data_IF_305530086937
#
_entry.id   IF_305530086937
#
_cell.length_a   1.000
_cell.length_b   1.000
_cell.length_c   1.000
_cell.angle_alpha   90.00
_cell.angle_beta   90.00
_cell.angle_gamma   90.00
#
_symmetry.space_group_name_H-M   'P 1'
#
loop_
_entity.id
_entity.type
_entity.pdbx_description
1 polymer ?
#
# COMPACT_ATOMS: atom_id res chain seq x y z
N UNK A 1 -21.14 -2.56 19.60
CA UNK A 1 -20.62 -1.26 19.69
C UNK A 1 -19.78 -0.62 18.60
N UNK A 2 -19.68 -0.08 17.60
CA UNK A 2 -18.66 0.30 17.27
C UNK A 2 -18.26 1.86 17.33
N UNK A 3 -16.78 1.67 17.24
CA UNK A 3 -16.04 3.23 17.64
C UNK A 3 -15.20 3.80 16.78
N UNK A 4 -15.07 5.33 16.65
CA UNK A 4 -13.85 5.33 15.61
C UNK A 4 -12.31 5.47 17.13
N UNK A 5 -11.17 5.18 16.70
CA UNK A 5 -10.05 5.41 17.01
C UNK A 5 -10.20 6.62 18.25
N UNK A 6 -9.98 7.86 17.04
CA UNK A 6 -10.39 8.99 18.28
C UNK A 6 -10.96 9.58 19.11
N UNK A 7 -12.25 8.64 18.98
CA UNK A 7 -13.25 8.75 20.28
C UNK A 7 -13.03 8.06 21.31
N UNK A 8 -11.97 6.88 21.63
CA UNK A 8 -11.54 6.42 22.70
C UNK A 8 -11.16 7.11 23.88
N UNK A 9 -11.57 6.38 25.37
CA UNK A 9 -10.87 6.70 25.76
C UNK A 9 -9.33 6.01 26.10
N UNK A 10 -8.49 6.06 27.34
CA UNK A 10 -7.41 5.71 27.64
C UNK A 10 -7.65 4.19 27.91
N UNK A 11 -8.69 3.62 28.32
CA UNK A 11 -9.29 2.16 28.63
C UNK A 11 -9.42 1.54 27.49
N UNK A 12 -10.15 2.04 26.86
CA UNK A 12 -10.58 1.41 25.75
C UNK A 12 -9.46 1.32 24.65
N UNK A 13 -8.38 2.15 24.61
CA UNK A 13 -6.96 1.74 23.81
C UNK A 13 -6.38 1.01 24.07
N UNK A 14 -6.34 0.48 25.29
CA UNK A 14 -5.75 -0.18 26.38
C UNK A 14 -6.20 -1.88 25.97
N UNK A 15 -7.33 -1.96 25.40
CA UNK A 15 -8.47 -2.65 24.40
C UNK A 15 -8.04 -3.37 23.33
N UNK A 16 -7.67 -2.04 22.79
CA UNK A 16 -7.28 -1.94 21.44
C UNK A 16 -5.89 -2.69 21.14
N UNK A 17 -5.07 -2.07 22.32
CA UNK A 17 -3.61 -2.12 21.93
C UNK A 17 -3.66 -4.22 22.80
N UNK A 18 -4.35 -4.72 23.45
CA UNK A 18 -4.82 -6.22 23.79
C UNK A 18 -5.22 -6.73 22.32
N UNK A 19 -6.01 -6.57 21.72
CA UNK A 19 -6.65 -6.76 20.38
C UNK A 19 -5.41 -6.98 19.77
N UNK A 20 -4.90 -6.20 19.40
CA UNK A 20 -3.79 -6.30 18.16
C UNK A 20 -2.48 -6.71 18.66
N UNK A 21 -1.87 -7.19 20.00
CA UNK A 21 -1.05 -7.81 20.63
C UNK A 21 -1.91 -9.17 20.60
N UNK A 22 -2.67 -9.41 20.52
CA UNK A 22 -3.12 -10.92 20.26
C UNK A 22 -2.26 -11.83 19.37
N UNK A 23 -2.15 -11.16 18.14
CA UNK A 23 -0.80 -12.09 16.67
C UNK A 23 0.30 -11.36 17.10
N UNK A 24 0.72 -11.08 17.46
CA UNK A 24 2.11 -10.17 17.60
C UNK A 24 3.07 -10.98 18.42
N UNK A 25 4.46 -11.42 17.79
CA UNK A 25 5.49 -11.80 18.84
C UNK A 25 5.35 -10.71 19.48
N UNK A 26 6.43 -9.69 18.95
CA UNK A 26 6.71 -8.36 20.44
C UNK A 26 5.55 -7.46 20.56
N UNK A 27 5.26 -7.56 21.24
CA UNK A 27 4.09 -6.63 22.41
C UNK A 27 4.10 -5.04 21.83
N UNK A 28 3.46 -4.30 21.20
CA UNK A 28 3.75 -3.31 20.97
C UNK A 28 3.05 -2.40 22.25
N UNK A 29 3.69 -1.14 22.67
CA UNK A 29 3.39 -0.43 23.49
C UNK A 29 1.81 0.46 23.06
N UNK A 30 1.03 1.34 24.05
CA UNK A 30 0.28 2.36 23.64
C UNK A 30 0.63 3.22 22.78
N UNK A 31 1.73 3.64 22.90
CA UNK A 31 2.08 4.88 22.02
C UNK A 31 2.77 4.41 20.85
N UNK A 32 3.20 3.36 20.31
CA UNK A 32 3.21 2.67 19.60
C UNK A 32 1.63 2.41 18.31
N UNK A 33 0.96 1.84 19.03
CA UNK A 33 -0.82 1.68 18.97
C UNK A 33 -1.27 3.48 18.92
N UNK A 34 -0.94 3.76 19.60
CA UNK A 34 -1.17 5.71 18.84
C UNK A 34 -0.78 6.03 17.37
N UNK A 35 0.54 5.49 17.44
CA UNK A 35 0.91 5.79 15.84
C UNK A 35 0.70 5.10 14.71
N UNK A 36 0.00 3.90 15.14
CA UNK A 36 -1.08 3.44 14.26
C UNK A 36 -1.76 3.44 13.43
N UNK A 37 -2.78 4.24 14.34
CA UNK A 37 -3.96 4.45 14.51
C UNK A 37 -4.45 5.63 14.17
N UNK A 38 -3.77 6.53 14.72
CA UNK A 38 -3.71 8.50 15.13
C UNK A 38 -3.07 9.24 14.18
N UNK A 39 -3.04 8.66 12.91
CA UNK A 39 -2.09 9.21 11.86
C UNK A 39 -2.54 9.62 10.82
N UNK A 40 -2.11 10.30 10.13
CA UNK A 40 -2.48 11.16 8.47
C UNK A 40 -3.42 10.29 7.74
N UNK A 41 -2.50 9.28 7.44
CA UNK A 41 -3.03 7.95 6.57
C UNK A 41 -4.66 7.91 7.04
N UNK A 42 -4.88 7.47 8.11
CA UNK A 42 -6.19 7.20 8.58
C UNK A 42 -7.07 8.33 9.03
N UNK A 43 -6.58 10.10 8.91
CA UNK A 43 -7.16 11.10 9.38
C UNK A 43 -7.13 11.48 10.33
N UNK A 44 -5.75 11.10 11.20
CA UNK A 44 -5.79 10.93 12.75
C UNK A 44 -6.91 10.24 13.82
N UNK A 45 -7.22 9.46 13.13
CA UNK A 45 -8.23 7.92 14.08
C UNK A 45 -9.11 8.08 13.51
N UNK A 46 -10.00 9.12 12.68
CA UNK A 46 -11.33 8.87 12.05
C UNK A 46 -11.76 7.53 10.78
N UNK A 47 -10.44 7.20 10.24
CA UNK A 47 -10.68 5.86 9.55
C UNK A 47 -10.12 4.78 10.11
N UNK A 48 -9.90 4.69 11.71
CA UNK A 48 -9.09 3.34 12.41
C UNK A 48 -10.59 3.31 13.07
N UNK A 49 -11.76 2.04 12.67
CA UNK A 49 -12.71 1.69 13.73
C UNK A 49 -12.55 0.49 13.79
N UNK A 50 -13.26 0.10 14.95
CA UNK A 50 -13.07 -0.90 16.19
C UNK A 50 -14.47 -1.43 16.81
N UNK A 51 -15.41 -2.74 16.71
CA UNK A 51 -15.92 -3.11 17.23
C UNK A 51 -15.99 -3.68 19.03
N UNK A 52 -16.27 -3.08 19.54
CA UNK A 52 -16.48 -3.72 21.23
C UNK A 52 -17.58 -4.60 21.55
N UNK A 53 -17.45 -5.33 21.92
CA UNK A 53 -18.26 -6.61 22.60
C UNK A 53 -18.00 -7.06 24.20
N UNK A 54 -18.91 -6.73 25.13
CA UNK A 54 -18.41 -7.34 26.17
C UNK A 54 -17.37 -6.64 27.06
N UNK A 55 -16.98 -5.87 26.52
CA UNK A 55 -15.74 -4.74 27.51
C UNK A 55 -14.56 -5.50 26.51
N UNK A 56 -14.55 -6.13 25.56
CA UNK A 56 -13.48 -6.84 24.40
C UNK A 56 -13.19 -5.67 23.10
N UNK A 57 -12.40 -5.67 22.53
CA UNK A 57 -12.48 -5.57 21.16
C UNK A 57 -12.82 -6.70 20.34
N UNK A 58 -13.27 -7.02 19.44
CA UNK A 58 -13.55 -8.40 18.84
C UNK A 58 -13.45 -8.03 17.49
N UNK A 59 -13.71 -7.18 16.69
CA UNK A 59 -12.94 -6.90 15.39
C UNK A 59 -12.50 -4.76 15.32
N UNK A 60 -11.94 -4.92 13.89
CA UNK A 60 -11.16 -3.79 13.71
C UNK A 60 -11.58 -4.11 12.06
N UNK A 61 -11.58 -2.91 11.23
CA UNK A 61 -11.34 -2.33 9.99
C UNK A 61 -11.08 -0.63 10.07
N UNK A 62 -9.91 -0.39 9.07
CA UNK A 62 -9.14 0.76 8.75
C UNK A 62 -9.48 1.36 7.03
N UNK A 63 -9.80 2.62 7.35
CA UNK A 63 -10.00 3.15 5.92
C UNK A 63 -8.97 4.38 5.75
N UNK A 64 -8.22 4.69 4.55
CA UNK A 64 -7.36 5.62 4.07
C UNK A 64 -7.95 5.97 3.78
N UNK A 65 -8.01 7.76 4.32
CA UNK A 65 -8.67 8.72 3.92
C UNK A 65 -7.52 10.15 3.68
N UNK A 66 -6.21 10.12 3.51
CA UNK A 66 -5.10 10.65 3.47
C UNK A 66 -5.51 11.31 2.14
N UNK A 67 -5.51 10.23 1.16
CA UNK A 67 -4.98 10.33 -0.29
C UNK A 67 -6.34 10.39 -1.39
N UNK A 68 -7.56 10.75 -0.44
CA UNK A 68 -8.83 10.92 -1.08
C UNK A 68 -9.38 12.10 -2.19
N UNK A 69 -8.78 13.08 -1.59
CA UNK A 69 -8.47 14.27 -2.21
C UNK A 69 -8.35 14.40 -4.01
N UNK A 70 -7.16 14.13 -3.57
CA UNK A 70 -6.12 13.69 -4.85
C UNK A 70 -6.08 12.81 -5.64
N UNK A 71 -6.61 11.26 -5.12
CA UNK A 71 -6.86 10.41 -6.20
C UNK A 71 -8.38 9.76 -6.50
N UNK A 72 -8.92 10.70 -5.78
CA UNK A 72 -10.64 10.49 -5.83
C UNK A 72 -11.02 8.67 -5.37
N UNK A 73 -9.93 7.99 -4.39
CA UNK A 73 -9.64 6.32 -4.32
C UNK A 73 -9.92 6.65 -2.72
N UNK A 74 -10.72 5.83 -2.12
CA UNK A 74 -10.89 5.20 -0.74
C UNK A 74 -10.41 3.75 -0.20
N UNK A 75 -9.73 3.62 0.51
CA UNK A 75 -9.23 2.16 0.06
C UNK A 75 -9.42 1.92 2.14
N UNK A 76 -10.66 0.78 2.02
CA UNK A 76 -10.86 -0.14 3.19
C UNK A 76 -9.92 -1.52 2.98
N UNK A 77 -9.03 -1.31 3.78
CA UNK A 77 -8.53 -2.53 4.44
C UNK A 77 -8.63 -3.17 5.78
N UNK A 78 -7.61 -4.31 6.30
CA UNK A 78 -7.07 -5.07 7.75
C UNK A 78 -8.51 -4.86 8.35
N UNK A 79 -9.22 -5.27 7.46
CA UNK A 79 -10.79 -5.98 8.40
C UNK A 79 -10.43 -7.35 8.87
N UNK A 80 -10.32 -7.46 10.45
CA UNK A 80 -9.86 -8.43 11.49
C UNK A 80 -10.57 -8.45 12.35
N UNK A 81 -11.38 -9.63 12.93
CA UNK A 81 -12.78 -9.64 13.67
C UNK A 81 -12.39 -11.20 14.23
N UNK A 82 -12.34 -11.24 15.84
CA UNK A 82 -11.77 -12.55 16.63
C UNK A 82 -12.82 -13.92 15.62
N UNK A 83 -11.98 -15.07 15.85
CA UNK A 83 -12.95 -16.56 15.51
C UNK A 83 -13.56 -16.78 15.94
N UNK A 84 -14.14 -17.75 16.10
CA UNK A 84 -14.99 -18.85 16.91
C UNK A 84 -16.29 -17.77 17.58
N UNK A 85 -16.54 -16.59 16.84
CA UNK A 85 -17.65 -15.62 17.43
C UNK A 85 -18.92 -16.48 16.87
N UNK A 86 -20.28 -16.70 17.43
CA UNK A 86 -21.59 -17.15 16.86
C UNK A 86 -21.78 -16.02 16.06
N UNK A 87 -21.74 -14.87 16.18
CA UNK A 87 -22.11 -13.65 15.61
C UNK A 87 -20.66 -12.87 14.43
N UNK A 88 -19.83 -13.71 14.04
CA UNK A 88 -18.57 -13.28 13.32
C UNK A 88 -19.23 -12.36 12.16
N UNK A 89 -20.08 -13.32 11.46
CA UNK A 89 -20.59 -12.77 9.86
C UNK A 89 -21.31 -11.19 10.05
N UNK A 90 -21.89 -11.32 11.33
CA UNK A 90 -22.97 -9.90 11.64
C UNK A 90 -21.71 -8.72 12.17
N UNK A 91 -20.64 -9.22 12.67
CA UNK A 91 -19.73 -7.92 13.12
C UNK A 91 -18.80 -7.60 11.88
N UNK A 92 -18.90 -8.46 11.16
CA UNK A 92 -17.58 -8.05 9.25
C UNK A 92 -18.93 -7.13 9.07
N UNK A 93 -20.27 -7.61 9.00
CA UNK A 93 -21.55 -6.92 8.38
C UNK A 93 -21.19 -5.60 8.61
N UNK A 94 -21.76 -5.48 10.18
CA UNK A 94 -21.59 -4.12 10.57
C UNK A 94 -20.30 -3.09 10.60
N UNK A 95 -19.17 -3.86 10.93
CA UNK A 95 -17.94 -3.01 10.27
C UNK A 95 -17.65 -2.58 8.77
N UNK A 96 -18.31 -3.56 8.24
CA UNK A 96 -18.20 -3.30 6.46
C UNK A 96 -19.10 -2.05 6.12
N UNK A 97 -20.64 -1.89 6.42
CA UNK A 97 -21.25 -0.78 6.28
C UNK A 97 -20.80 0.24 7.13
N UNK A 98 -19.93 0.56 8.66
CA UNK A 98 -20.07 1.78 8.99
C UNK A 98 -18.84 2.19 8.19
N UNK A 99 -17.66 1.48 8.29
CA UNK A 99 -16.73 1.97 6.92
C UNK A 99 -17.05 2.54 5.49
N UNK A 100 -18.24 1.44 5.03
CA UNK A 100 -18.53 2.49 3.54
C UNK A 100 -19.62 3.79 3.99
N UNK A 101 -20.40 3.74 4.96
CA UNK A 101 -20.91 5.05 5.30
C UNK A 101 -19.95 5.91 5.33
N UNK A 102 -18.65 5.95 6.39
CA UNK A 102 -18.08 6.72 6.67
C UNK A 102 -17.41 7.29 4.97
N UNK A 103 -16.74 6.38 4.42
CA UNK A 103 -15.84 6.34 2.84
C UNK A 103 -16.55 7.51 1.53
N UNK A 104 -18.14 7.13 2.13
CA UNK A 104 -19.12 7.73 1.22
C UNK A 104 -18.98 9.43 1.84
N UNK A 105 -18.78 9.97 2.77
CA UNK A 105 -19.02 10.85 3.14
C UNK A 105 -17.85 12.25 2.74
N UNK A 106 -16.74 11.04 2.26
CA UNK A 106 -15.56 11.80 1.75
C UNK A 106 -15.63 12.39 0.07
N UNK A 107 -17.01 11.63 -0.68
CA UNK A 107 -17.68 11.66 -1.81
C UNK A 107 -16.57 11.24 -3.03
N UNK A 108 -15.71 10.31 -2.73
CA UNK A 108 -15.08 9.45 -3.59
C UNK A 108 -15.58 9.26 -5.06
N UNK A 109 -14.54 8.78 -6.03
CA UNK A 109 -14.74 8.46 -7.63
C UNK A 109 -14.92 6.85 -7.06
N UNK A 110 -14.19 6.56 -6.23
CA UNK A 110 -14.22 4.98 -6.12
C UNK A 110 -13.66 4.28 -4.50
N UNK A 111 -14.29 3.36 -4.09
CA UNK A 111 -14.33 2.92 -3.21
C UNK A 111 -13.73 1.02 -3.09
N UNK A 112 -12.54 1.10 -2.96
CA UNK A 112 -11.84 -0.23 -2.85
C UNK A 112 -11.67 -0.96 -1.08
N UNK A 113 -12.34 -2.17 -1.76
CA UNK A 113 -11.92 -2.73 0.18
C UNK A 113 -10.54 -4.24 -0.89
N UNK A 114 -9.85 -4.23 0.19
CA UNK A 114 -8.97 -5.11 0.09
C UNK A 114 -8.47 -6.04 1.49
N UNK A 115 -8.69 -7.30 0.59
CA UNK A 115 -8.78 -8.94 1.95
C UNK A 115 -7.50 -9.45 1.64
N UNK A 116 -6.55 -9.77 2.94
CA UNK A 116 -5.49 -10.74 2.51
C UNK A 116 -5.82 -12.00 3.17
N UNK A 117 -7.46 -12.31 3.74
CA UNK A 117 -7.42 -13.73 4.23
C UNK A 117 -8.62 -14.10 3.26
N UNK A 118 -7.72 -15.51 2.48
CA UNK A 118 -8.59 -16.03 1.65
C UNK A 118 -10.10 -16.67 2.38
N UNK A 119 -10.31 -16.92 3.35
CA UNK A 119 -11.07 -17.39 3.93
C UNK A 119 -12.33 -16.66 4.37
N UNK A 120 -12.15 -15.04 4.37
CA UNK A 120 -13.07 -14.56 4.28
C UNK A 120 -13.60 -13.81 3.09
N UNK A 121 -13.34 -14.35 2.22
CA UNK A 121 -13.78 -13.68 0.58
C UNK A 121 -15.71 -14.43 0.51
N UNK A 122 -15.14 -15.95 1.38
CA UNK A 122 -16.53 -16.66 1.24
C UNK A 122 -17.61 -16.21 2.24
N UNK A 123 -17.23 -15.35 3.23
CA UNK A 123 -18.12 -14.16 3.82
C UNK A 123 -19.08 -12.95 3.68
N UNK A 124 -17.46 -12.26 2.33
CA UNK A 124 -18.13 -11.21 1.73
C UNK A 124 -18.69 -11.67 0.29
N UNK A 125 -18.60 -12.22 -0.05
CA UNK A 125 -19.56 -12.83 -1.62
C UNK A 125 -21.10 -13.34 -1.26
N UNK A 126 -21.27 -13.25 0.69
CA UNK A 126 -22.54 -13.81 1.29
C UNK A 126 -23.34 -11.97 1.54
N UNK A 127 -22.32 -11.12 1.12
CA UNK A 127 -22.52 -9.74 1.11
C UNK A 127 -22.64 -9.26 -0.54
N UNK A 128 -22.37 -9.99 -1.50
CA UNK A 128 -22.19 -9.63 -2.46
C UNK A 128 -21.17 -9.08 -2.91
N UNK A 129 -20.28 -8.77 -2.00
CA UNK A 129 -19.17 -8.33 -2.44
C UNK A 129 -17.59 -9.51 -3.40
N UNK A 130 -17.66 -9.47 -3.99
CA UNK A 130 -16.63 -10.32 -5.31
C UNK A 130 -15.55 -9.72 -5.41
N UNK A 131 -14.65 -10.45 -5.56
CA UNK A 131 -13.05 -9.89 -5.99
C UNK A 131 -13.16 -10.00 -7.06
N UNK A 132 -12.69 -9.00 -7.31
CA UNK A 132 -12.35 -8.42 -9.05
C UNK A 132 -10.71 -8.63 -9.37
N UNK A 133 -10.05 -8.98 -8.40
CA UNK A 133 -8.40 -8.66 -9.03
C UNK A 133 -7.29 -8.58 -7.81
N UNK A 134 -6.19 -8.94 -8.36
CA UNK A 134 -5.16 -9.18 -6.78
C UNK A 134 -4.16 -8.01 -6.91
N UNK A 135 -3.80 -7.82 -5.68
CA UNK A 135 -2.20 -7.73 -5.44
C UNK A 135 -1.05 -8.81 -5.51
N UNK A 136 -0.42 -8.78 -6.43
CA UNK A 136 0.67 -9.99 -6.18
C UNK A 136 1.84 -9.79 -5.88
N UNK A 137 3.00 -10.24 -5.00
CA UNK A 137 3.99 -10.50 -4.92
C UNK A 137 5.07 -11.12 -5.98
N UNK A 138 5.83 -10.19 -6.91
CA UNK A 138 6.27 -11.86 -7.71
C UNK A 138 7.84 -11.67 -7.60
N UNK A 139 8.87 -12.44 -8.05
CA UNK A 139 10.22 -12.33 -7.83
C UNK A 139 10.97 -12.83 -9.21
N UNK A 140 12.23 -12.53 -9.09
CA UNK A 140 13.06 -12.48 -10.37
C UNK A 140 13.65 -13.80 -10.17
N UNK A 141 14.08 -14.73 -10.97
CA UNK A 141 14.57 -15.69 -11.06
C UNK A 141 16.12 -15.16 -11.75
N UNK A 142 15.68 -14.95 -12.94
CA UNK A 142 17.03 -15.17 -13.85
C UNK A 142 17.83 -13.40 -13.63
N UNK A 143 18.47 -13.09 -12.81
CA UNK A 143 19.42 -11.61 -12.68
C UNK A 143 20.33 -11.22 -14.08
N UNK A 144 20.17 -12.53 -14.38
CA UNK A 144 21.64 -11.71 -15.95
C UNK A 144 21.21 -10.22 -16.16
N UNK A 145 22.44 -9.26 -16.59
CA UNK A 145 22.53 -8.22 -16.88
C UNK A 145 21.68 -7.64 -18.17
N UNK A 146 21.06 -6.55 -18.22
CA UNK A 146 20.61 -6.17 -19.83
C UNK A 146 21.34 -4.77 -19.98
N UNK A 147 21.71 -4.52 -20.68
CA UNK A 147 21.36 -2.90 -21.22
C UNK A 147 20.84 -2.50 -20.43
N UNK A 148 21.63 -1.21 -19.60
CA UNK A 148 20.84 -0.08 -18.77
C UNK A 148 21.29 1.07 -19.73
N UNK A 149 19.90 2.34 -19.75
CA UNK A 149 20.52 3.68 -20.65
C UNK A 149 19.81 4.87 -19.40
N UNK A 150 19.92 4.40 -18.12
CA UNK A 150 18.95 5.51 -17.73
C UNK A 150 20.10 5.71 -16.36
N UNK A 151 20.15 7.16 -16.02
CA UNK A 151 21.04 7.65 -14.72
C UNK A 151 19.76 7.70 -13.64
N UNK A 152 20.27 7.33 -12.38
CA UNK A 152 19.97 7.55 -11.25
C UNK A 152 19.99 8.68 -10.56
N UNK A 153 19.56 9.71 -10.06
CA UNK A 153 19.72 11.01 -9.89
C UNK A 153 19.26 10.92 -8.05
N UNK A 154 19.99 10.71 -6.92
CA UNK A 154 19.88 10.56 -5.72
C UNK A 154 18.69 11.67 -4.93
N UNK A 155 17.67 11.05 -3.98
CA UNK A 155 17.34 12.13 -3.43
C UNK A 155 17.98 13.09 -2.48
N UNK A 156 17.55 14.47 -2.68
CA UNK A 156 18.26 14.68 -1.70
C UNK A 156 17.46 16.65 -1.61
N UNK A 157 18.19 17.22 -0.46
CA UNK A 157 17.32 18.31 0.06
C UNK A 157 16.86 19.38 -0.91
N UNK A 158 17.93 19.24 -1.97
CA UNK A 158 17.76 20.44 -3.23
C UNK A 158 16.77 20.17 -4.22
N UNK A 159 16.70 18.32 -4.38
CA UNK A 159 16.13 18.14 -5.75
C UNK A 159 14.58 17.65 -4.82
N UNK A 160 14.44 17.71 -3.47
CA UNK A 160 12.83 17.37 -3.10
C UNK A 160 11.64 17.77 -3.88
N UNK A 161 11.46 18.89 -4.16
CA UNK A 161 10.31 19.41 -4.95
C UNK A 161 10.54 18.56 -6.13
N UNK A 162 11.27 18.83 -6.79
CA UNK A 162 11.32 17.86 -8.12
C UNK A 162 11.10 16.76 -8.15
N UNK A 163 11.41 15.23 -7.28
CA UNK A 163 11.31 14.54 -6.83
C UNK A 163 9.78 14.66 -6.34
N UNK A 164 9.14 15.08 -5.74
CA UNK A 164 7.86 15.18 -5.41
C UNK A 164 6.31 15.45 -6.51
N UNK A 165 7.42 16.25 -7.44
CA UNK A 165 6.38 16.46 -8.86
C UNK A 165 6.94 15.12 -9.68
N UNK A 166 7.92 14.18 -10.29
CA UNK A 166 7.64 13.40 -10.64
C UNK A 166 6.96 11.99 -10.41
N UNK A 167 7.10 12.03 -9.09
CA UNK A 167 6.49 10.64 -8.58
C UNK A 167 4.98 11.07 -8.06
N UNK A 168 4.74 11.95 -8.00
CA UNK A 168 2.93 12.35 -8.31
C UNK A 168 2.60 12.14 -9.67
N UNK A 169 3.46 12.25 -10.54
CA UNK A 169 2.90 12.82 -11.71
C UNK A 169 3.13 10.63 -12.24
N UNK A 170 4.06 10.18 -11.76
CA UNK A 170 4.23 8.78 -12.26
C UNK A 170 3.14 7.94 -11.65
N UNK A 171 2.56 8.16 -10.58
CA UNK A 171 2.39 7.35 -9.52
C UNK A 171 -0.04 7.71 -9.91
N UNK A 172 -0.08 8.79 -9.65
CA UNK A 172 -1.09 9.85 -9.21
C UNK A 172 -2.46 8.80 -10.28
N UNK A 173 -1.98 8.36 -11.36
CA UNK A 173 -3.08 7.78 -11.93
C UNK A 173 -3.08 6.12 -12.51
N UNK A 174 -1.79 5.33 -11.64
CA UNK A 174 -1.76 4.27 -11.59
C UNK A 174 -3.32 3.81 -11.46
N UNK A 175 -3.61 2.14 -11.49
CA UNK A 175 -4.40 1.35 -10.70
C UNK A 175 -3.86 1.02 -9.33
N UNK A 176 -4.57 1.70 -7.97
CA UNK A 176 -3.68 1.99 -6.73
C UNK A 176 -2.59 2.67 -6.63
N UNK A 177 -2.86 3.88 -7.24
CA UNK A 177 -2.18 5.38 -7.32
C UNK A 177 -1.34 5.30 -6.11
N UNK A 178 -0.81 6.33 -5.79
CA UNK A 178 0.04 6.69 -4.30
C UNK A 178 0.04 8.00 -4.90
N UNK A 179 0.11 8.87 -3.92
CA UNK A 179 0.04 10.21 -3.59
C UNK A 179 1.13 10.55 -2.60
N UNK A 180 2.13 11.43 -2.78
CA UNK A 180 3.09 11.94 -1.50
C UNK A 180 3.09 13.63 -1.14
N UNK A 181 3.27 13.68 -0.16
CA UNK A 181 3.27 15.16 0.31
C UNK A 181 4.68 15.19 0.60
N UNK A 182 5.07 16.85 0.93
CA UNK A 182 5.99 17.70 0.83
C UNK A 182 6.59 16.64 2.22
N UNK A 183 5.92 16.58 3.27
CA UNK A 183 6.46 15.81 4.52
C UNK A 183 6.63 14.32 4.41
N UNK A 184 6.55 13.68 3.69
CA UNK A 184 6.96 12.59 3.28
C UNK A 184 8.06 12.43 2.80
N UNK A 185 8.32 13.06 1.65
CA UNK A 185 9.69 13.33 0.67
C UNK A 185 10.61 13.93 2.00
N UNK A 186 10.51 14.38 2.51
CA UNK A 186 11.69 14.46 3.81
C UNK A 186 11.76 13.58 4.74
N UNK A 187 10.81 12.43 5.13
CA UNK A 187 10.96 11.56 5.71
C UNK A 187 11.51 10.36 4.69
N UNK A 188 11.41 10.46 3.17
CA UNK A 188 12.43 9.59 2.52
C UNK A 188 13.36 10.04 2.64
N UNK A 189 13.64 11.36 2.65
CA UNK A 189 15.64 12.14 2.57
C UNK A 189 16.21 11.44 4.00
N UNK A 190 14.96 11.55 5.37
CA UNK A 190 16.04 11.54 6.65
C UNK A 190 15.82 9.94 6.56
N UNK A 191 15.72 9.18 6.11
CA UNK A 191 15.44 7.14 6.11
C UNK A 191 16.55 7.10 4.57
N UNK A 192 17.13 8.14 3.77
CA UNK A 192 17.87 6.97 3.03
C UNK A 192 19.45 6.60 3.13
N UNK A 193 19.61 5.26 3.48
CA UNK A 193 20.82 4.77 3.28
C UNK A 193 20.87 3.58 3.16
N UNK A 194 21.73 2.43 3.99
CA UNK A 194 21.78 1.29 3.06
C UNK A 194 21.48 0.65 3.03
N UNK A 195 20.04 0.62 3.67
CA UNK A 195 18.41 -0.15 3.38
C UNK A 195 17.47 0.69 1.99
N UNK A 196 17.31 1.81 2.22
CA UNK A 196 15.93 2.48 1.69
C UNK A 196 17.26 3.79 0.59
N UNK A 197 16.58 3.34 -0.20
CA UNK A 197 17.42 4.37 -1.25
C UNK A 197 16.13 5.19 -2.32
N UNK A 198 16.10 6.05 -2.74
CA UNK A 198 15.17 6.79 -3.50
C UNK A 198 16.03 7.54 -4.39
N UNK A 199 15.21 7.59 -5.66
CA UNK A 199 16.13 8.06 -6.99
C UNK A 199 14.73 8.95 -7.77
N UNK A 200 15.25 10.24 -8.53
CA UNK A 200 14.71 10.34 -9.99
C UNK A 200 15.33 9.81 -10.76
N UNK A 201 14.90 9.03 -11.85
CA UNK A 201 15.73 8.48 -13.44
C UNK A 201 15.42 9.05 -14.29
N UNK A 202 16.70 9.56 -14.75
CA UNK A 202 16.96 10.77 -16.28
C UNK A 202 17.55 10.45 -16.99
N UNK A 203 17.18 10.36 -18.44
CA UNK A 203 17.80 10.45 -19.66
C UNK A 203 18.70 11.67 -20.19
N UNK A 204 19.32 11.84 -20.63
CA UNK A 204 19.75 13.15 -21.12
C UNK A 204 19.47 14.15 -20.59
N UNK A 205 19.62 14.15 -19.30
CA UNK A 205 19.18 15.10 -18.34
C UNK A 205 18.07 15.58 -17.74
N UNK A 206 17.14 14.58 -18.47
CA UNK A 206 15.45 15.53 -18.41
C UNK A 206 15.13 14.34 -17.46
N UNK A 207 14.81 14.24 -16.35
CA UNK A 207 13.79 13.82 -14.91
C UNK A 207 12.81 12.95 -15.89
N UNK A 208 12.97 11.71 -16.10
CA UNK A 208 11.54 11.03 -16.55
C UNK A 208 10.79 9.82 -15.50
N UNK A 209 11.27 9.77 -14.66
CA UNK A 209 10.43 8.48 -13.90
C UNK A 209 11.17 8.83 -12.70
N UNK A 210 10.71 7.51 -11.43
CA UNK A 210 11.19 7.27 -10.09
C UNK A 210 11.64 6.06 -9.85
N UNK A 211 12.77 6.06 -8.89
CA UNK A 211 13.16 4.50 -8.89
C UNK A 211 13.13 4.72 -7.10
N UNK A 212 12.68 3.66 -6.33
CA UNK A 212 12.86 3.76 -4.73
C UNK A 212 12.89 1.77 -4.60
N UNK A 213 13.82 1.48 -4.32
CA UNK A 213 14.42 0.31 -3.36
C UNK A 213 14.39 0.31 -1.88
N UNK A 214 14.22 -0.57 -1.31
CA UNK A 214 14.50 -1.54 -0.01
C UNK A 214 15.05 -2.39 0.15
N UNK A 215 16.19 -2.67 0.65
CA UNK A 215 17.58 -4.19 0.52
C UNK A 215 17.00 -4.20 2.08
N UNK A 216 16.57 -5.16 2.71
CA UNK A 216 16.34 -6.01 4.08
C UNK A 216 16.81 -7.43 3.49
N UNK A 217 17.36 -7.77 4.70
CA UNK A 217 18.32 -9.57 4.46
C UNK A 217 18.82 -9.48 3.48
N UNK A 218 19.31 -8.93 2.94
CA UNK A 218 19.76 -9.14 1.19
C UNK A 218 18.38 -9.72 0.47
N UNK A 219 17.45 -9.29 0.39
CA UNK A 219 16.19 -9.24 -0.63
C UNK A 219 15.72 -7.83 -0.89
N UNK A 220 15.84 -7.79 -1.97
CA UNK A 220 15.47 -5.85 -2.26
C UNK A 220 14.21 -6.30 -3.11
N UNK A 221 13.71 -5.42 -2.75
CA UNK A 221 11.93 -4.85 -3.06
C UNK A 221 11.94 -3.52 -3.68
N UNK A 222 11.56 -3.35 -5.18
CA UNK A 222 11.65 -1.83 -5.40
C UNK A 222 9.93 -1.03 -6.40
N UNK A 223 9.58 0.13 -6.45
CA UNK A 223 8.97 0.35 -7.00
C UNK A 223 9.18 1.37 -8.15
N UNK A 224 8.52 1.45 -9.19
CA UNK A 224 9.05 2.09 -10.33
C UNK A 224 7.78 2.76 -11.30
N UNK A 225 7.94 4.06 -11.67
CA UNK A 225 7.10 5.20 -12.36
C UNK A 225 7.49 5.75 -13.17
N UNK A 226 6.89 5.65 -14.34
CA UNK A 226 7.65 6.99 -15.37
C UNK A 226 6.20 8.44 -15.10
N UNK A 227 7.13 9.26 -15.95
CA UNK A 227 5.78 10.13 -15.88
C UNK A 227 5.23 10.24 -16.99
N UNK A 228 3.97 10.47 -17.09
CA UNK A 228 2.70 10.38 -18.37
C UNK A 228 3.71 10.34 -19.41
N UNK A 229 4.08 11.64 -19.78
CA UNK A 229 4.56 11.84 -21.06
C UNK A 229 5.85 11.24 -21.91
N UNK A 230 6.11 10.18 -20.69
CA UNK A 230 7.68 9.41 -21.13
C UNK A 230 6.83 7.58 -21.48
N UNK A 231 5.75 7.44 -21.11
CA UNK A 231 5.22 6.13 -20.94
C UNK A 231 5.16 5.89 -22.49
N UNK A 232 4.80 4.18 -23.11
CA UNK A 232 4.69 3.93 -24.41
C UNK A 232 6.14 4.04 -25.30
N UNK A 233 7.16 4.60 -24.36
CA UNK A 233 8.12 5.10 -25.73
C UNK A 233 9.66 4.08 -25.17
N UNK A 234 9.18 3.09 -24.74
CA UNK A 234 9.98 1.75 -24.35
C UNK A 234 11.05 2.38 -23.10
N UNK A 235 11.02 2.68 -22.24
CA UNK A 235 11.56 3.33 -20.84
C UNK A 235 11.66 2.77 -19.83
N UNK A 236 9.92 2.10 -19.72
CA UNK A 236 9.58 0.99 -19.08
C UNK A 236 10.47 -0.16 -18.71
N UNK A 237 10.98 -0.31 -19.48
CA UNK A 237 11.79 -1.64 -19.79
C UNK A 237 13.58 -1.25 -19.30
N UNK A 238 13.57 -0.13 -19.98
CA UNK A 238 14.95 0.64 -19.28
C UNK A 238 15.14 0.69 -17.58
N UNK A 239 14.11 1.25 -17.09
CA UNK A 239 13.71 1.17 -15.59
C UNK A 239 14.08 0.39 -14.79
N UNK A 240 13.08 -1.00 -15.29
CA UNK A 240 13.21 -2.18 -14.93
C UNK A 240 14.33 -2.79 -14.54
N UNK A 241 15.51 -2.48 -15.98
CA UNK A 241 16.39 -2.91 -15.80
C UNK A 241 17.68 -2.41 -15.46
N UNK A 242 17.20 -0.98 -14.93
CA UNK A 242 18.09 -0.49 -14.13
C UNK A 242 17.81 -0.45 -12.87
N UNK A 243 16.60 -0.69 -11.96
CA UNK A 243 16.38 -1.22 -10.96
C UNK A 243 17.12 -2.56 -10.62
N UNK A 244 16.79 -3.49 -11.58
CA UNK A 244 17.30 -4.76 -11.41
C UNK A 244 19.10 -4.69 -11.33
N UNK A 245 19.57 -4.05 -12.16
CA UNK A 245 20.98 -3.87 -12.21
C UNK A 245 21.85 -3.14 -10.78
N UNK A 246 20.48 -1.88 -10.61
CA UNK A 246 21.05 -1.64 -8.98
C UNK A 246 21.04 -2.21 -7.86
N UNK A 247 19.89 -3.29 -7.60
CA UNK A 247 19.96 -4.30 -7.06
C UNK A 247 21.05 -5.33 -6.63
N UNK A 248 21.08 -5.76 -7.84
CA UNK A 248 22.42 -6.61 -8.19
C UNK A 248 23.50 -6.19 -7.60
N UNK A 249 24.30 -4.94 -8.05
CA UNK A 249 25.24 -4.38 -7.70
C UNK A 249 24.98 -4.25 -5.67
N UNK A 250 24.08 -3.90 -5.23
CA UNK A 250 23.96 -3.82 -3.95
C UNK A 250 24.18 -5.21 -3.29
N UNK A 251 24.04 -6.24 -3.88
CA UNK A 251 24.03 -7.80 -3.54
C UNK A 251 23.31 -8.06 -2.84
N UNK A 252 21.74 -7.71 -3.48
CA UNK A 252 20.53 -8.21 -2.79
C UNK A 252 20.37 -9.85 -3.87
N UNK A 253 20.33 -11.24 -3.14
CA UNK A 253 19.88 -12.38 -3.67
C UNK A 253 18.71 -12.71 -3.76
N UNK A 254 17.78 -11.69 -3.57
CA UNK A 254 16.52 -12.02 -4.22
C UNK A 254 15.57 -10.37 -4.52
N UNK A 255 15.19 -10.42 -5.83
CA UNK A 255 14.75 -9.38 -6.22
C UNK A 255 13.30 -9.43 -6.21
N UNK A 256 12.53 -8.60 -5.80
CA UNK A 256 11.12 -8.96 -5.87
C UNK A 256 10.29 -7.56 -6.41
N UNK A 257 9.15 -7.79 -6.51
CA UNK A 257 7.98 -6.25 -6.40
C UNK A 257 6.45 -6.57 -6.14
N UNK A 258 5.92 -5.83 -6.14
CA UNK A 258 4.57 -6.15 -5.89
C UNK A 258 3.92 -5.58 -7.08
N UNK A 259 2.94 -6.04 -7.50
CA UNK A 259 1.80 -5.86 -8.52
C UNK A 259 0.66 -5.55 -8.77
N UNK A 260 0.03 -5.28 -8.89
CA UNK A 260 -1.81 -4.92 -8.86
C UNK A 260 -1.94 -5.60 -10.42
N UNK A 261 -2.94 -6.98 -10.48
CA UNK A 261 -2.86 -7.44 -11.31
C UNK A 261 -4.12 -6.74 -12.79
N UNK A 262 -4.36 -5.53 -11.71
CA UNK A 262 -5.40 -4.39 -13.17
C UNK A 262 -4.20 -4.03 -13.65
N UNK A 263 -3.02 -3.49 -13.23
CA UNK A 263 -2.35 -2.68 -13.85
C UNK A 263 -1.24 -3.72 -14.94
N UNK A 264 -2.51 -4.49 -15.99
CA UNK A 264 -1.79 -5.29 -17.06
C UNK A 264 -0.41 -4.97 -17.83
N UNK A 265 -0.67 -3.47 -17.70
CA UNK A 265 1.14 -3.50 -18.66
C UNK A 265 2.27 -3.70 -17.77
N UNK A 266 2.23 -3.63 -16.52
CA UNK A 266 3.67 -3.45 -15.89
C UNK A 266 3.63 -4.77 -15.37
N UNK A 267 2.09 -5.81 -15.23
CA UNK A 267 2.47 -6.88 -14.96
C UNK A 267 2.64 -7.71 -16.27
N UNK A 268 2.67 -7.93 -17.55
CA UNK A 268 3.01 -8.40 -18.21
C UNK A 268 4.32 -8.05 -18.91
N UNK A 269 5.08 -6.38 -18.57
CA UNK A 269 6.49 -6.18 -18.41
C UNK A 269 6.91 -7.18 -17.33
N UNK A 270 6.61 -7.25 -16.21
CA UNK A 270 7.24 -7.98 -15.48
C UNK A 270 7.57 -9.80 -15.63
N UNK A 271 6.28 -9.92 -16.06
CA UNK A 271 5.86 -11.67 -16.87
C UNK A 271 7.29 -12.01 -17.77
N UNK A 272 7.43 -10.98 -18.77
CA UNK A 272 8.07 -10.79 -20.28
C UNK A 272 9.74 -10.94 -19.77
N UNK A 273 9.92 -9.98 -18.65
CA UNK A 273 11.55 -10.20 -17.93
C UNK A 273 11.75 -11.58 -17.02
N UNK A 274 10.56 -12.15 -16.78
CA UNK A 274 11.10 -13.26 -15.93
C UNK A 274 10.53 -13.43 -14.86
N UNK A 275 9.81 -12.32 -14.24
CA UNK A 275 9.20 -12.67 -13.09
C UNK A 275 8.28 -13.50 -13.01
N UNK A 276 8.19 -14.35 -11.66
CA UNK A 276 7.40 -15.08 -11.23
C UNK A 276 6.25 -15.09 -10.29
N UNK A 277 5.21 -15.07 -10.15
CA UNK A 277 4.43 -15.00 -9.25
C UNK A 277 4.73 -15.74 -8.26
N UNK A 278 4.83 -15.24 -6.75
CA UNK A 278 5.16 -15.64 -5.32
C UNK A 278 4.15 -16.08 -4.37
N UNK A 279 2.94 -15.04 -4.44
CA UNK A 279 2.33 -14.84 -3.49
C UNK A 279 1.25 -14.14 -3.42
N UNK A 280 0.08 -14.28 -3.16
CA UNK A 280 -1.11 -13.10 -3.44
C UNK A 280 -1.16 -12.42 -2.34
N UNK A 281 -0.71 -10.77 -2.05
CA UNK A 281 -1.15 -9.66 -1.19
C UNK A 281 -2.20 -9.54 -0.82
N UNK A 282 -2.70 -9.62 -1.07
CA UNK A 282 -4.46 -9.11 -1.30
C UNK A 282 -5.49 -9.31 -2.66
N UNK A 283 -6.44 -9.55 -2.06
CA UNK A 283 -7.78 -9.67 -2.90
C UNK A 283 -8.71 -8.12 -2.82
N UNK A 284 -9.08 -7.29 -4.06
CA UNK A 284 -9.76 -6.36 -4.72
C UNK A 284 -11.20 -6.29 -5.16
N UNK A 285 -12.47 -5.64 -4.41
CA UNK A 285 -13.15 -5.40 -4.45
C UNK A 285 -13.55 -4.12 -4.92
N UNK A 286 -14.49 -3.74 -5.47
CA UNK A 286 -14.71 -2.63 -5.74
C UNK A 286 -15.87 -2.38 -5.34
N UNK A 287 -16.39 -1.50 -4.14
CA UNK A 287 -17.74 -1.37 -3.76
C UNK A 287 -18.71 -0.54 -4.23
N UNK A 288 -19.91 -1.11 -4.78
CA UNK A 288 -20.68 -0.26 -5.51
C UNK A 288 -21.44 0.20 -4.77
N UNK A 289 -21.63 1.29 -4.93
CA UNK A 289 -23.24 2.38 -4.23
C UNK A 289 -23.78 3.19 -5.52
N UNK A 290 -25.03 3.49 -4.89
CA UNK A 290 -26.13 4.72 -5.87
C UNK A 290 -25.98 5.80 -5.05
N UNK A 291 -25.41 7.07 -5.57
CA UNK A 291 -25.43 8.35 -5.17
C UNK A 291 -26.34 8.88 -4.70
#
# INVERSE_FOLDING_TARGET
MIKRYLNLNVAEKNLVRDFINRKEDNKKLLDEIDNMFNNKMYGYGKGSIFYFLDNKVVGKINIILEVVKELGTIYIHCLDVLEGLDNQEVIIKELLDYAIAIAKDYKPNEILLGERNKNRLKVLEKFDLYSEYKSLRMYLEDRSKKENCLDLIPLSTENKLEYLGVYNDSFSDMPHGSYIYSDEVEEYISNFNEENYYFMVSINGINIGFMNCVIQNRKGLFDIGLCKDYRGKGYGKCLLETAIDFLNRKNAVKINLIVIEKNAIAYCMYKKRGFKEESIISYWTKIKWEY
#
